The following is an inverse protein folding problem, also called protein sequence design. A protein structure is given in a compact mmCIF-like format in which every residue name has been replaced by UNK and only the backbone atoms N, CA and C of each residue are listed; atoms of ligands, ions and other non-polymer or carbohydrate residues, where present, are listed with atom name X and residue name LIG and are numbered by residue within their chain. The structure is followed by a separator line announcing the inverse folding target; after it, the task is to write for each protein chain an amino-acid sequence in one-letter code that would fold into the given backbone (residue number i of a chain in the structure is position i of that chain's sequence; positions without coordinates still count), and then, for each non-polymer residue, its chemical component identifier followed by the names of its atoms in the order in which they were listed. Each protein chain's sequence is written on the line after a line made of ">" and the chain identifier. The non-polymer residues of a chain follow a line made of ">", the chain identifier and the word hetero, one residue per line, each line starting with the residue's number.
data_IF_568578719432
#
_entry.id   IF_568578719432
#
_cell.length_a   1.000
_cell.length_b   1.000
_cell.length_c   1.000
_cell.angle_alpha   90.00
_cell.angle_beta   90.00
_cell.angle_gamma   90.00
#
_symmetry.space_group_name_H-M   'P 1'
#
loop_
_entity.id
_entity.type
_entity.pdbx_description
1 polymer ?
#
# COMPACT_ATOMS: atom_id res chain seq x y z
N UNK A 1 -26.40 20.36 8.52
CA UNK A 1 -25.07 20.44 8.72
C UNK A 1 -24.11 19.88 7.88
N UNK A 2 -22.88 20.17 7.21
CA UNK A 2 -22.30 18.82 6.62
C UNK A 2 -21.43 17.90 7.66
N UNK A 3 -21.20 17.13 7.36
CA UNK A 3 -20.52 16.06 8.26
C UNK A 3 -19.58 15.61 7.49
N UNK A 4 -18.30 15.65 8.25
CA UNK A 4 -17.03 15.55 7.74
C UNK A 4 -16.29 14.57 8.41
N UNK A 5 -15.53 13.99 7.60
CA UNK A 5 -14.52 12.83 8.33
C UNK A 5 -13.10 12.29 7.59
N UNK A 6 -12.00 12.63 8.46
CA UNK A 6 -10.64 12.61 8.28
C UNK A 6 -10.08 11.05 8.29
N UNK A 7 -9.47 10.31 7.66
CA UNK A 7 -9.04 9.16 7.25
C UNK A 7 -7.18 9.76 7.45
N UNK A 8 -6.27 9.40 8.47
CA UNK A 8 -4.63 9.51 8.61
C UNK A 8 -4.00 8.17 8.12
N UNK A 9 -3.31 7.55 7.02
CA UNK A 9 -2.61 6.31 6.90
C UNK A 9 -1.41 6.34 7.03
N UNK A 10 -0.79 5.44 8.37
CA UNK A 10 0.91 5.69 8.51
C UNK A 10 1.61 4.24 8.23
N UNK A 11 2.08 3.77 7.51
CA UNK A 11 2.33 2.52 6.52
C UNK A 11 4.10 2.67 6.30
N UNK A 12 4.23 1.42 7.16
CA UNK A 12 5.52 1.35 7.72
C UNK A 12 6.32 -0.29 7.57
N UNK A 13 7.14 -0.55 7.13
CA UNK A 13 7.88 -1.91 7.40
C UNK A 13 9.08 -1.89 7.76
N UNK A 14 9.98 -2.36 9.01
CA UNK A 14 10.96 -2.45 9.63
C UNK A 14 12.18 -3.39 8.51
N UNK A 15 13.16 -3.00 8.85
CA UNK A 15 13.97 -4.16 7.36
C UNK A 15 14.30 -5.25 8.29
N UNK A 16 14.13 -6.50 7.10
CA UNK A 16 13.77 -7.38 7.56
C UNK A 16 14.91 -8.28 6.70
N UNK A 17 15.97 -7.46 5.74
CA UNK A 17 17.01 -7.93 5.33
C UNK A 17 18.07 -8.70 6.03
N UNK A 18 18.88 -9.85 5.57
CA UNK A 18 19.76 -10.54 6.72
C UNK A 18 21.19 -9.36 6.08
N UNK A 19 21.90 -8.90 6.83
CA UNK A 19 22.47 -8.16 6.56
C UNK A 19 24.27 -8.80 5.63
N UNK A 20 23.93 -10.24 5.45
CA UNK A 20 24.80 -10.79 4.82
C UNK A 20 25.17 -10.59 3.36
N UNK A 21 23.39 -11.02 2.95
CA UNK A 21 23.29 -10.85 1.80
C UNK A 21 22.45 -9.83 1.03
N UNK A 22 21.76 -9.01 2.09
CA UNK A 22 20.64 -7.82 1.08
C UNK A 22 20.10 -8.49 1.27
N UNK A 23 19.31 -9.60 1.36
CA UNK A 23 17.76 -10.20 0.96
C UNK A 23 17.00 -10.29 1.82
N UNK A 24 16.24 -10.74 2.02
CA UNK A 24 15.00 -11.22 3.19
C UNK A 24 14.79 -12.89 3.25
N UNK A 25 15.11 -13.44 4.01
CA UNK A 25 15.07 -14.88 4.01
C UNK A 25 13.68 -15.45 3.65
N UNK A 26 13.47 -16.50 3.09
CA UNK A 26 12.02 -17.54 3.44
C UNK A 26 11.48 -17.28 4.54
N UNK A 27 10.22 -16.80 4.36
CA UNK A 27 9.08 -16.88 6.00
C UNK A 27 8.35 -17.74 5.65
N UNK A 28 8.49 -18.81 6.86
CA UNK A 28 7.61 -20.16 6.49
C UNK A 28 5.52 -19.54 6.69
N UNK A 29 5.79 -18.51 7.47
CA UNK A 29 4.58 -17.62 8.09
C UNK A 29 3.75 -17.02 7.09
N UNK A 30 4.73 -16.74 6.18
CA UNK A 30 4.31 -15.72 4.91
C UNK A 30 3.73 -16.13 4.09
N UNK A 31 3.26 -17.33 4.24
CA UNK A 31 2.77 -18.08 3.03
C UNK A 31 1.67 -17.71 2.69
N UNK A 32 1.30 -18.09 0.99
CA UNK A 32 1.94 -18.61 0.03
C UNK A 32 3.34 -17.84 -0.34
N UNK A 33 3.35 -16.21 0.31
CA UNK A 33 4.23 -15.80 0.00
C UNK A 33 6.02 -16.06 0.65
N UNK A 34 6.92 -15.06 -0.11
CA UNK A 34 8.27 -15.41 0.38
C UNK A 34 8.01 -14.92 1.34
N UNK A 35 7.76 -13.88 1.46
CA UNK A 35 8.12 -13.86 2.95
C UNK A 35 6.79 -12.07 3.40
N UNK A 36 6.96 -11.49 4.91
CA UNK A 36 5.67 -10.59 5.36
C UNK A 36 5.93 -9.34 4.57
N UNK A 37 7.00 -8.75 4.20
CA UNK A 37 7.06 -8.17 3.62
C UNK A 37 6.29 -7.82 1.49
N UNK A 38 6.57 -9.20 1.27
CA UNK A 38 5.51 -9.41 -0.39
C UNK A 38 4.25 -9.86 0.09
N UNK A 39 4.20 -10.51 1.12
CA UNK A 39 2.42 -11.10 1.47
C UNK A 39 1.88 -9.09 1.94
N UNK A 40 2.30 -8.33 2.59
CA UNK A 40 1.74 -7.34 3.39
C UNK A 40 1.42 -6.94 2.04
N UNK A 41 2.08 -6.15 1.20
CA UNK A 41 2.73 -5.48 0.01
C UNK A 41 1.20 -5.57 -1.19
N UNK A 42 1.46 -7.15 -1.01
CA UNK A 42 0.33 -7.94 -2.22
C UNK A 42 -1.37 -7.85 -1.28
N UNK A 43 -1.54 -7.59 0.19
CA UNK A 43 -2.73 -7.86 0.48
C UNK A 43 -3.07 -6.09 1.07
N UNK A 44 -2.13 -5.84 1.54
CA UNK A 44 -2.76 -3.93 2.06
C UNK A 44 -2.11 -2.95 0.83
N UNK A 45 -0.91 -3.08 0.60
CA UNK A 45 -0.38 -1.39 -0.09
C UNK A 45 -0.34 -1.38 -1.50
N UNK A 46 -0.51 -2.67 -2.21
CA UNK A 46 -1.07 -2.79 -3.59
C UNK A 46 -2.58 -2.39 -3.43
N UNK A 47 -3.58 -3.04 -3.14
CA UNK A 47 -5.18 -2.89 -2.96
C UNK A 47 -5.44 -1.81 -2.38
N UNK A 48 -4.78 -1.25 -1.91
CA UNK A 48 -5.09 0.30 -1.99
C UNK A 48 -5.14 1.19 -3.03
N UNK A 49 -4.26 0.89 -4.46
CA UNK A 49 -4.02 1.50 -5.26
C UNK A 49 -5.40 1.70 -6.18
N UNK A 50 -5.89 0.56 -5.94
CA UNK A 50 -7.20 0.11 -6.78
C UNK A 50 -8.24 -0.46 -5.96
N UNK A 51 -8.89 0.26 -4.52
CA UNK A 51 -9.66 -0.23 -4.05
C UNK A 51 -11.26 -0.32 -4.76
N UNK A 52 -12.18 -1.13 -4.44
CA UNK A 52 -13.46 -1.39 -5.61
C UNK A 52 -14.58 -0.81 -3.97
N UNK A 53 -14.99 0.17 -4.75
CA UNK A 53 -16.34 0.25 -4.72
C UNK A 53 -17.53 -0.47 -4.75
N UNK A 54 -18.56 -0.90 -3.49
CA UNK A 54 -19.32 -1.60 -4.34
C UNK A 54 -20.71 -1.19 -3.49
N UNK A 55 -21.37 -1.80 -4.08
CA UNK A 55 -23.25 -1.78 -4.06
C UNK A 55 -23.68 -2.98 -3.23
N UNK A 56 -24.72 -2.45 -2.60
CA UNK A 56 -25.37 -3.86 -1.59
C UNK A 56 -25.39 -5.39 -1.60
N UNK A 57 -25.20 -5.15 -2.93
CA UNK A 57 -24.75 -6.84 -3.80
C UNK A 57 -23.77 -6.86 -4.16
N UNK A 58 -22.72 -6.48 -3.89
CA UNK A 58 -21.55 -6.58 -3.44
C UNK A 58 -21.05 -6.84 -5.37
N UNK A 59 -21.76 -5.87 -6.56
CA UNK A 59 -21.26 -5.72 -7.17
C UNK A 59 -20.19 -4.03 -7.24
N UNK A 60 -19.33 -4.31 -8.40
CA UNK A 60 -18.31 -2.79 -8.36
C UNK A 60 -19.06 -1.82 -9.27
N UNK A 61 -18.99 -0.68 -8.62
CA UNK A 61 -19.53 0.58 -8.71
C UNK A 61 -18.50 1.76 -9.29
N UNK A 62 -17.43 1.12 -8.77
CA UNK A 62 -16.33 2.03 -8.89
C UNK A 62 -14.98 1.63 -8.67
N UNK A 63 -13.80 2.12 -8.59
CA UNK A 63 -12.60 1.61 -8.65
C UNK A 63 -11.46 2.86 -8.18
N UNK A 64 -11.09 2.98 -6.91
CA UNK A 64 -10.46 4.14 -6.83
C UNK A 64 -9.29 3.70 -5.68
N UNK A 65 -8.21 5.17 -5.96
CA UNK A 65 -7.00 4.72 -5.27
C UNK A 65 -7.11 5.10 -3.72
N UNK A 66 -7.30 4.90 -2.84
CA UNK A 66 -7.47 4.84 -1.25
C UNK A 66 -6.64 6.52 -0.94
N UNK A 67 -5.08 6.03 -1.22
CA UNK A 67 -3.98 7.15 -1.30
C UNK A 67 -4.20 8.10 -1.35
N UNK A 68 -5.06 8.28 -2.54
CA UNK A 68 -5.84 9.92 -2.98
C UNK A 68 -6.97 10.66 -2.40
N UNK A 69 -7.51 9.58 -1.38
CA UNK A 69 -8.42 10.37 -0.38
C UNK A 69 -8.50 10.41 1.08
N UNK A 70 -6.85 10.70 1.11
CA UNK A 70 -6.65 10.25 2.83
C UNK A 70 -5.39 10.65 2.75
N UNK A 71 -5.11 11.58 3.86
CA UNK A 71 -3.09 11.49 4.45
C UNK A 71 -2.89 10.36 4.61
N UNK A 72 -1.70 10.69 4.22
CA UNK A 72 -0.69 9.30 4.96
C UNK A 72 0.37 9.64 4.63
N UNK A 73 1.41 8.88 4.98
CA UNK A 73 2.68 8.87 5.66
C UNK A 73 3.57 7.53 5.13
N UNK A 74 4.44 7.20 4.08
CA UNK A 74 4.95 6.11 4.21
C UNK A 74 6.88 6.46 4.74
N UNK A 75 7.23 4.92 5.70
CA UNK A 75 8.17 5.12 5.81
C UNK A 75 9.25 5.10 4.42
N UNK A 76 10.86 5.12 4.88
CA UNK A 76 11.68 5.23 3.52
C UNK A 76 12.15 3.85 3.36
N UNK A 77 12.17 2.89 4.51
CA UNK A 77 12.65 1.57 4.02
C UNK A 77 11.38 0.57 3.26
N UNK A 78 9.90 0.95 3.46
CA UNK A 78 8.99 0.32 2.61
C UNK A 78 9.12 0.98 1.46
N UNK A 79 9.04 2.43 1.23
CA UNK A 79 9.33 3.13 0.27
C UNK A 79 9.94 2.78 -1.08
N UNK A 80 11.52 2.43 -0.50
CA UNK A 80 12.64 1.63 -1.49
C UNK A 80 12.28 0.91 -1.33
N UNK A 81 11.50 -0.22 -0.48
CA UNK A 81 11.36 -2.01 -0.97
C UNK A 81 10.30 -1.65 -1.98
N UNK A 82 9.29 -1.04 -1.93
CA UNK A 82 7.99 -0.68 -3.03
C UNK A 82 8.60 -0.28 -4.40
N UNK A 83 9.91 0.65 -4.06
CA UNK A 83 10.62 0.88 -5.94
C UNK A 83 11.17 -0.31 -6.28
N UNK A 84 11.39 -0.87 -5.84
CA UNK A 84 12.16 -2.07 -5.89
C UNK A 84 11.63 -3.24 -6.39
N UNK A 85 10.63 -3.21 -5.53
CA UNK A 85 9.90 -4.93 -5.58
C UNK A 85 8.86 -4.85 -6.34
N UNK A 86 8.07 -3.42 -6.80
CA UNK A 86 6.68 -3.53 -7.00
C UNK A 86 6.53 -1.84 -7.52
N UNK A 87 7.03 -1.49 -8.44
CA UNK A 87 7.14 -0.38 -9.43
C UNK A 87 6.04 0.33 -9.59
N UNK A 88 5.10 -0.61 -10.12
CA UNK A 88 3.89 -0.21 -10.05
C UNK A 88 2.87 0.47 -8.99
N UNK A 89 3.50 -0.02 -7.67
CA UNK A 89 2.27 0.00 -6.67
C UNK A 89 3.22 1.23 -6.09
N UNK A 90 4.40 1.58 -6.33
CA UNK A 90 4.89 2.73 -5.87
C UNK A 90 4.69 3.92 -6.74
N UNK A 91 4.82 3.86 -8.37
CA UNK A 91 3.92 4.74 -8.53
C UNK A 91 2.77 5.73 -9.03
N UNK A 92 2.04 3.99 -8.55
CA UNK A 92 0.45 5.20 -8.13
C UNK A 92 0.11 5.26 -7.21
N UNK A 93 1.15 4.86 -5.79
CA UNK A 93 0.89 6.12 -4.30
C UNK A 93 1.49 7.36 -4.76
N UNK A 94 2.80 7.56 -5.44
CA UNK A 94 3.16 8.99 -5.96
C UNK A 94 2.39 9.79 -6.55
N UNK A 95 1.62 8.68 -7.55
CA UNK A 95 0.39 9.48 -8.49
C UNK A 95 -0.84 10.26 -7.18
N UNK A 96 -1.06 9.43 -6.70
CA UNK A 96 -2.51 9.92 -5.27
C UNK A 96 -1.67 10.94 -5.01
N UNK A 97 -0.30 10.82 -4.20
CA UNK A 97 -0.01 11.85 -3.26
C UNK A 97 -0.18 13.75 -4.28
N UNK A 98 -0.04 13.50 -5.37
CA UNK A 98 -0.25 14.16 -6.28
C UNK A 98 -1.66 14.96 -6.25
N UNK A 99 -2.56 14.16 -6.75
CA UNK A 99 -3.77 13.70 -6.55
C UNK A 99 -4.63 14.71 -5.22
N UNK A 100 -4.13 13.98 -4.26
CA UNK A 100 -4.73 14.17 -2.89
C UNK A 100 -4.76 15.67 -2.42
N UNK A 101 -3.81 16.37 -3.40
CA UNK A 101 -3.30 17.87 -2.82
C UNK A 101 -4.67 18.44 -3.57
N UNK A 102 -5.37 17.87 -4.71
CA UNK A 102 -6.85 19.03 -5.50
C UNK A 102 -7.59 18.44 -4.75
N UNK A 103 -8.12 17.81 -3.60
CA UNK A 103 -9.50 17.86 -3.03
C UNK A 103 -9.48 18.79 -1.66
#
# INVERSE_FOLDING_TARGET
>A
MAKYLCIHGHFYQPPRENPWIEEIEVQDSAAPYHDWNERIAIECYRPNTAARIVDAKNRITGIINNYSKMSFNIGPTLLSWLRKKLPDTYNQIIKADKVSKEN
#
